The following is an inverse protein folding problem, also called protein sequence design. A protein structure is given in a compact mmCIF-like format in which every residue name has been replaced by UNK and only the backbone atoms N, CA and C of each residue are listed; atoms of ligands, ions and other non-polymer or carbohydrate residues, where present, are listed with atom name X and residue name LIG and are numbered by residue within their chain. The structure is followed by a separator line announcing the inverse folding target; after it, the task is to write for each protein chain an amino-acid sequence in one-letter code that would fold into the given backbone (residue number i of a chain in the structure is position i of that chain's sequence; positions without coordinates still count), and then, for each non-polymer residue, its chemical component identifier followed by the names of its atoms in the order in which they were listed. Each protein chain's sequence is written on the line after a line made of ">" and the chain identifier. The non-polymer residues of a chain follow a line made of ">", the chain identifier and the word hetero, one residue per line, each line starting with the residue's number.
data_IF_405901792101
#
_entry.id   IF_405901792101
#
_cell.length_a   1.000
_cell.length_b   1.000
_cell.length_c   1.000
_cell.angle_alpha   90.00
_cell.angle_beta   90.00
_cell.angle_gamma   90.00
#
_symmetry.space_group_name_H-M   'P 1'
#
loop_
_entity.id
_entity.type
_entity.pdbx_description
1 polymer ?
#
# COMPACT_ATOMS: atom_id res chain seq x y z
N UNK A 1 -2.38 40.87 -19.70
CA UNK A 1 -3.81 40.48 -20.79
C UNK A 1 -2.68 41.10 -21.85
N UNK A 2 -2.25 40.20 -23.05
CA UNK A 2 -1.25 39.89 -23.72
C UNK A 2 -0.47 39.53 -23.93
N UNK A 3 0.67 39.32 -24.99
CA UNK A 3 2.11 39.02 -25.10
C UNK A 3 2.88 40.61 -25.97
N UNK A 4 3.81 40.49 -25.44
CA UNK A 4 4.47 41.90 -25.73
C UNK A 4 5.01 42.96 -24.92
N UNK A 5 5.66 43.73 -25.15
CA UNK A 5 6.15 44.65 -24.28
C UNK A 5 4.57 45.95 -23.80
N UNK A 6 3.63 45.47 -24.56
CA UNK A 6 2.24 45.78 -24.33
C UNK A 6 1.45 44.79 -23.05
N UNK A 7 1.90 44.36 -22.28
CA UNK A 7 1.34 42.87 -21.69
C UNK A 7 1.44 43.74 -20.16
N UNK A 8 0.04 44.19 -19.71
CA UNK A 8 -0.11 44.31 -18.51
C UNK A 8 -0.60 43.39 -17.30
N UNK A 9 0.04 43.80 -16.37
CA UNK A 9 -0.17 42.98 -15.47
C UNK A 9 -1.60 43.23 -14.50
N UNK A 10 -2.26 42.27 -14.69
CA UNK A 10 -3.53 42.49 -13.51
C UNK A 10 -3.52 41.71 -12.59
N UNK A 11 -3.58 42.38 -11.15
CA UNK A 11 -3.56 41.98 -9.50
C UNK A 11 -5.22 42.46 -9.86
N UNK A 12 -5.05 40.76 -9.38
CA UNK A 12 -7.02 40.60 -9.14
C UNK A 12 -6.74 40.27 -7.71
N UNK A 13 -7.37 40.76 -6.74
CA UNK A 13 -7.60 40.98 -5.07
C UNK A 13 -8.35 39.57 -4.75
N UNK A 14 -7.53 38.24 -3.98
CA UNK A 14 -8.38 36.78 -3.90
C UNK A 14 -8.95 36.85 -2.55
N UNK A 15 -9.79 36.60 -2.24
CA UNK A 15 -10.85 36.43 -1.16
C UNK A 15 -9.59 35.77 0.21
N UNK A 16 -10.01 35.82 1.53
CA UNK A 16 -8.89 35.05 2.04
C UNK A 16 -10.06 33.16 2.25
N UNK A 17 -8.65 32.32 2.05
CA UNK A 17 -9.22 31.00 2.01
C UNK A 17 -8.37 30.39 2.68
N UNK A 18 -8.89 29.19 3.30
CA UNK A 18 -8.09 27.90 3.74
C UNK A 18 -7.20 26.98 2.59
N UNK A 19 -5.89 26.86 2.25
CA UNK A 19 -5.55 25.91 1.37
C UNK A 19 -5.37 24.79 2.41
N UNK A 20 -5.97 23.38 1.39
CA UNK A 20 -5.68 22.13 1.56
C UNK A 20 -4.68 21.76 0.65
N UNK A 21 -3.60 21.21 1.17
CA UNK A 21 -2.98 20.20 0.20
C UNK A 21 -3.04 18.97 0.95
N UNK A 22 -2.93 17.99 -0.24
CA UNK A 22 -2.79 16.53 -0.13
C UNK A 22 -1.68 15.69 -1.38
N UNK A 23 -0.88 15.17 -1.00
CA UNK A 23 0.19 14.64 -1.62
C UNK A 23 0.87 13.69 -0.98
N UNK A 24 1.29 12.02 -1.92
CA UNK A 24 1.83 11.00 -1.66
C UNK A 24 3.30 11.07 -1.19
N UNK A 25 3.74 12.50 -2.28
CA UNK A 25 5.11 12.80 -2.24
C UNK A 25 5.40 14.08 -1.27
N UNK A 26 5.62 14.48 -0.36
CA UNK A 26 6.28 15.89 0.58
C UNK A 26 7.35 16.41 -0.08
N UNK A 27 8.39 15.42 -0.25
CA UNK A 27 9.53 16.03 -0.82
C UNK A 27 9.52 16.86 -2.60
N UNK A 28 8.20 16.37 -3.04
CA UNK A 28 8.38 16.89 -4.14
C UNK A 28 7.94 18.30 -4.27
N UNK A 29 7.02 18.53 -2.69
CA UNK A 29 6.42 20.50 -3.06
C UNK A 29 7.48 21.26 -2.81
N UNK A 30 7.59 21.77 -3.97
CA UNK A 30 8.90 23.16 -3.73
C UNK A 30 8.78 24.01 -2.32
N UNK A 31 9.98 23.93 -1.93
CA UNK A 31 10.01 24.80 -0.65
C UNK A 31 9.58 26.20 -0.82
N UNK A 32 9.44 27.19 -1.69
CA UNK A 32 8.35 28.28 -1.48
C UNK A 32 7.37 27.83 -1.29
N UNK A 33 6.47 26.61 -1.82
CA UNK A 33 5.20 26.64 -1.37
C UNK A 33 4.95 25.56 0.00
N UNK A 34 5.68 24.79 -0.09
CA UNK A 34 5.93 23.98 1.23
C UNK A 34 5.89 25.40 2.58
N UNK A 35 6.98 25.94 2.31
CA UNK A 35 6.86 27.13 3.41
C UNK A 35 6.22 28.11 3.91
N UNK A 36 4.83 28.00 2.82
CA UNK A 36 3.13 28.51 3.16
C UNK A 36 2.44 27.68 3.87
N UNK A 37 2.56 26.34 4.40
CA UNK A 37 1.78 25.50 4.91
C UNK A 37 2.36 25.71 6.59
N UNK A 38 1.48 25.95 7.10
CA UNK A 38 1.59 26.46 9.13
C UNK A 38 1.14 25.14 9.60
N UNK A 39 0.41 24.34 8.71
CA UNK A 39 0.28 23.26 9.40
C UNK A 39 0.51 22.04 8.92
N UNK A 40 1.51 20.79 9.01
CA UNK A 40 1.73 19.85 7.96
C UNK A 40 1.46 18.38 9.19
N UNK A 41 0.78 17.38 7.98
CA UNK A 41 0.31 16.37 9.03
C UNK A 41 0.92 15.39 8.06
N UNK A 42 1.50 14.28 9.01
CA UNK A 42 1.57 13.52 7.89
C UNK A 42 0.85 12.16 8.00
N UNK A 43 0.16 11.23 7.49
CA UNK A 43 -1.07 10.15 7.36
C UNK A 43 -0.05 9.13 7.53
N UNK A 44 0.14 8.14 8.34
CA UNK A 44 1.13 6.33 7.99
C UNK A 44 0.00 5.80 7.62
N UNK A 45 0.18 4.49 7.79
CA UNK A 45 -0.64 3.44 7.41
C UNK A 45 -1.43 3.05 9.01
N UNK A 46 -2.76 2.68 8.94
CA UNK A 46 -3.10 2.49 10.37
C UNK A 46 -3.03 1.04 11.19
N UNK A 47 -2.91 0.86 12.65
CA UNK A 47 -2.70 -0.05 13.12
C UNK A 47 -3.84 -1.10 12.89
N UNK A 48 -3.54 -2.62 12.70
CA UNK A 48 -4.51 -3.71 12.75
C UNK A 48 -5.81 -3.35 13.61
N UNK A 49 -5.68 -3.13 15.01
CA UNK A 49 -6.85 -2.58 15.55
C UNK A 49 -7.74 -1.24 15.17
N UNK A 50 -7.15 -0.28 14.76
CA UNK A 50 -7.74 1.05 14.20
C UNK A 50 -8.46 0.24 12.77
N UNK A 51 -8.07 -0.35 12.29
CA UNK A 51 -8.72 -1.22 11.19
C UNK A 51 -9.81 -1.82 11.52
N UNK A 52 -9.92 -2.63 12.47
CA UNK A 52 -10.98 -3.32 12.84
C UNK A 52 -12.14 -2.40 13.65
N UNK A 53 -11.94 -1.54 13.96
CA UNK A 53 -12.62 -0.49 14.64
C UNK A 53 -13.56 0.36 13.07
N UNK A 54 -12.72 0.81 12.35
CA UNK A 54 -12.96 1.21 10.97
C UNK A 54 -14.04 -0.21 10.43
N UNK A 55 -13.83 -1.42 10.57
CA UNK A 55 -14.07 -2.39 9.74
C UNK A 55 -15.79 -2.68 10.96
N UNK A 56 -15.56 -2.57 11.89
CA UNK A 56 -16.56 -2.63 12.94
C UNK A 56 -17.90 -1.45 12.58
N UNK A 57 -17.50 -0.25 12.39
CA UNK A 57 -18.57 1.02 12.05
C UNK A 57 -18.96 0.71 11.19
N UNK A 58 -18.20 0.54 9.78
CA UNK A 58 -18.72 0.22 8.55
C UNK A 58 -19.33 -0.43 7.86
N UNK A 59 -19.40 -1.79 8.91
CA UNK A 59 -19.92 -2.67 9.08
C UNK A 59 -21.49 -2.58 9.29
N UNK A 60 -21.96 -1.82 10.16
CA UNK A 60 -22.94 -1.09 11.39
C UNK A 60 -23.39 -0.26 10.27
N UNK A 61 -23.23 0.83 9.55
CA UNK A 61 -23.49 1.36 8.63
C UNK A 61 -23.90 1.11 7.54
N UNK A 62 -23.60 -0.21 6.68
CA UNK A 62 -24.16 -0.81 5.97
C UNK A 62 -25.22 -2.31 5.85
N UNK A 63 -25.44 -2.39 7.03
CA UNK A 63 -26.05 -3.18 7.22
C UNK A 63 -25.50 -5.07 7.65
N UNK A 64 -24.41 -5.16 7.62
CA UNK A 64 -23.48 -5.83 7.29
C UNK A 64 -23.48 -6.61 8.49
N UNK A 65 -23.35 -8.20 7.88
CA UNK A 65 -23.46 -9.32 9.84
C UNK A 65 -22.28 -10.02 9.93
N UNK A 66 -21.27 -10.00 10.89
CA UNK A 66 -20.10 -9.94 10.78
C UNK A 66 -19.85 -10.80 12.14
N UNK A 67 -19.40 -11.84 11.95
CA UNK A 67 -18.72 -12.67 13.47
C UNK A 67 -17.44 -11.76 14.23
N UNK A 68 -17.24 -11.33 15.30
CA UNK A 68 -16.51 -10.89 16.03
C UNK A 68 -14.90 -11.56 15.46
N UNK A 69 -14.50 -13.00 15.05
CA UNK A 69 -13.66 -13.35 15.13
C UNK A 69 -12.91 -12.82 13.37
N UNK A 70 -13.98 -13.12 12.75
CA UNK A 70 -13.40 -12.40 11.00
C UNK A 70 -13.03 -11.27 10.97
N UNK A 71 -13.19 -10.24 12.26
CA UNK A 71 -12.88 -8.48 11.91
C UNK A 71 -11.11 -8.85 11.99
N UNK A 72 -10.57 -9.80 12.40
CA UNK A 72 -8.85 -9.62 12.96
C UNK A 72 -8.26 -9.99 11.60
N UNK A 73 -8.92 -11.16 10.76
CA UNK A 73 -8.31 -11.63 8.93
C UNK A 73 -8.84 -10.67 7.99
N UNK A 74 -9.81 -9.55 8.52
CA UNK A 74 -10.36 -8.48 7.56
C UNK A 74 -9.44 -7.27 7.27
N UNK A 75 -8.96 -7.24 8.69
CA UNK A 75 -8.04 -6.46 8.53
C UNK A 75 -6.33 -6.45 9.02
N UNK A 76 -5.89 -7.69 8.42
CA UNK A 76 -5.03 -8.58 7.78
C UNK A 76 -5.02 -7.75 6.70
N UNK A 77 -6.50 -8.16 5.58
CA UNK A 77 -6.07 -8.30 4.27
C UNK A 77 -5.82 -6.32 4.06
N UNK A 78 -6.23 -5.66 4.61
CA UNK A 78 -6.65 -4.27 4.38
C UNK A 78 -5.16 -3.43 4.41
N UNK A 79 -3.91 -4.38 4.43
CA UNK A 79 -2.69 -3.45 4.56
C UNK A 79 -2.50 -2.19 5.26
N UNK A 80 -3.54 -2.19 6.50
CA UNK A 80 -3.04 -0.88 7.07
C UNK A 80 -4.14 0.44 6.43
N UNK A 81 -4.80 0.25 5.36
CA UNK A 81 -5.55 1.46 4.88
C UNK A 81 -7.04 0.84 4.79
N UNK A 82 -7.63 1.61 5.48
CA UNK A 82 -9.22 2.51 5.49
C UNK A 82 -9.76 2.22 3.98
N UNK A 83 -9.18 2.42 3.23
CA UNK A 83 -9.94 2.42 1.79
C UNK A 83 -10.40 1.12 1.41
N UNK A 84 -9.14 0.24 1.50
CA UNK A 84 -8.77 -1.36 1.07
C UNK A 84 -9.85 -2.19 2.00
N UNK A 85 -9.92 -1.63 3.05
CA UNK A 85 -10.82 -2.90 4.54
C UNK A 85 -11.69 -2.34 3.93
N UNK A 86 -12.83 -1.57 3.94
CA UNK A 86 -13.87 -1.35 2.96
C UNK A 86 -14.28 -2.06 1.98
N UNK A 87 -13.36 -2.11 1.06
CA UNK A 87 -13.68 -2.51 0.01
C UNK A 87 -13.35 -4.21 0.10
N UNK A 88 -12.75 -4.90 0.99
CA UNK A 88 -12.49 -6.26 1.11
C UNK A 88 -13.84 -6.15 2.43
N UNK A 89 -14.32 -5.91 3.33
CA UNK A 89 -15.76 -5.64 3.41
C UNK A 89 -16.44 -6.55 2.56
N UNK A 90 -16.96 -5.03 1.81
CA UNK A 90 -17.65 -5.46 0.63
C UNK A 90 -17.84 -6.45 -0.38
N UNK A 91 -16.88 -6.73 -0.04
CA UNK A 91 -16.24 -8.27 -1.11
C UNK A 91 -16.92 -9.50 -0.08
N UNK A 92 -16.19 -9.67 0.82
CA UNK A 92 -16.87 -10.85 1.99
C UNK A 92 -17.98 -10.75 2.05
N UNK A 93 -18.79 -9.75 2.05
CA UNK A 93 -20.59 -10.03 1.85
C UNK A 93 -20.85 -10.49 1.00
N UNK A 94 -20.14 -9.80 0.09
CA UNK A 94 -20.92 -10.68 -1.26
C UNK A 94 -20.75 -12.29 -1.22
N UNK A 95 -19.39 -12.85 -1.12
CA UNK A 95 -19.07 -14.12 -0.56
C UNK A 95 -20.05 -14.69 0.12
N UNK A 96 -20.40 -14.40 1.77
CA UNK A 96 -21.07 -14.71 2.42
C UNK A 96 -22.30 -15.10 1.80
N UNK A 97 -22.83 -14.06 0.84
CA UNK A 97 -24.56 -14.11 0.48
C UNK A 97 -24.35 -15.61 -0.59
N UNK A 98 -23.34 -15.41 -1.11
CA UNK A 98 -23.27 -16.73 -2.15
C UNK A 98 -23.01 -18.30 -1.88
N UNK A 99 -22.16 -18.23 -0.29
CA UNK A 99 -21.59 -19.50 -0.36
C UNK A 99 -22.38 -19.51 1.13
N UNK A 100 -22.72 -18.90 1.84
CA UNK A 100 -23.16 -19.03 3.45
C UNK A 100 -24.66 -18.71 4.15
N UNK A 101 -24.16 -18.15 5.03
CA UNK A 101 -25.80 -17.58 5.51
C UNK A 101 -25.95 -16.38 5.16
N UNK A 102 -25.47 -15.14 4.81
CA UNK A 102 -24.95 -13.82 5.00
C UNK A 102 -24.85 -13.31 6.21
N UNK A 103 -23.63 -13.94 6.92
CA UNK A 103 -23.21 -13.55 7.98
C UNK A 103 -21.46 -13.84 7.45
N UNK A 104 -20.72 -13.04 7.41
CA UNK A 104 -19.21 -13.59 7.28
C UNK A 104 -18.19 -14.20 8.61
N UNK A 105 -17.83 -15.06 8.75
CA UNK A 105 -16.97 -15.78 9.55
C UNK A 105 -15.83 -15.88 9.08
N UNK A 106 -15.16 -16.18 9.91
CA UNK A 106 -13.79 -16.33 9.89
C UNK A 106 -13.54 -17.29 8.48
N UNK A 107 -14.46 -18.27 8.44
CA UNK A 107 -14.28 -19.30 7.33
C UNK A 107 -14.43 -18.42 5.89
N UNK A 108 -15.77 -17.66 5.83
CA UNK A 108 -15.81 -16.61 4.66
C UNK A 108 -14.51 -15.83 4.07
N UNK A 109 -13.95 -15.32 5.30
CA UNK A 109 -12.98 -14.18 4.86
C UNK A 109 -11.87 -15.47 4.57
N UNK A 110 -11.55 -16.38 4.95
CA UNK A 110 -10.37 -17.41 4.13
C UNK A 110 -10.74 -17.94 3.10
N UNK A 111 -12.14 -18.00 2.87
CA UNK A 111 -12.28 -18.89 1.08
C UNK A 111 -12.42 -17.14 0.44
N UNK A 112 -12.68 -16.44 0.86
CA UNK A 112 -12.89 -15.06 0.20
C UNK A 112 -10.86 -14.83 -0.25
N UNK A 113 -10.11 -15.01 1.13
CA UNK A 113 -9.14 -14.51 0.12
C UNK A 113 -8.32 -15.55 -0.28
N UNK A 114 -8.74 -16.79 -0.32
CA UNK A 114 -8.00 -17.74 -1.53
C UNK A 114 -8.68 -17.50 -2.40
N UNK A 115 -9.58 -17.14 -2.90
CA UNK A 115 -10.51 -16.93 -4.11
C UNK A 115 -9.43 -15.35 -4.57
N UNK A 116 -9.55 -14.62 -3.58
CA UNK A 116 -9.11 -13.02 -4.49
C UNK A 116 -7.38 -13.21 -4.12
N UNK A 117 -6.74 -14.71 -4.27
CA UNK A 117 -5.15 -14.64 -4.18
C UNK A 117 -4.63 -13.84 -3.40
N UNK A 118 -5.21 -13.41 -2.09
CA UNK A 118 -4.84 -13.17 -0.84
C UNK A 118 -4.55 -13.87 0.01
N UNK A 119 -2.68 -13.63 0.22
CA UNK A 119 -2.16 -14.82 1.44
C UNK A 119 -2.19 -14.31 2.84
N UNK A 120 -1.85 -14.60 3.68
CA UNK A 120 -1.62 -15.10 5.23
C UNK A 120 -1.17 -13.16 5.65
N UNK A 121 -0.59 -12.93 4.58
CA UNK A 121 0.40 -11.49 5.37
C UNK A 121 -0.69 -10.14 4.48
N UNK A 122 -1.97 -10.52 3.32
CA UNK A 122 -2.30 -9.81 3.15
C UNK A 122 -1.64 -9.60 1.55
N UNK A 123 -0.89 -10.16 1.56
CA UNK A 123 0.11 -9.43 -0.34
C UNK A 123 -1.29 -10.20 -0.93
N UNK A 124 -0.87 -9.22 -2.30
CA UNK A 124 -2.11 -10.07 -3.11
C UNK A 124 -1.00 -10.31 -4.77
N UNK A 125 -1.75 -10.58 -5.67
CA UNK A 125 -0.92 -11.10 -6.72
C UNK A 125 0.49 -10.11 -7.10
N UNK A 126 0.03 -9.17 -6.86
CA UNK A 126 1.27 -8.16 -7.84
C UNK A 126 2.05 -7.94 -6.80
N UNK A 127 1.97 -7.91 -5.41
CA UNK A 127 2.90 -7.42 -4.30
C UNK A 127 3.84 -9.06 -4.71
N UNK A 128 3.20 -10.16 -4.55
CA UNK A 128 4.35 -11.28 -4.27
C UNK A 128 5.09 -11.62 -5.59
N UNK A 129 4.17 -10.83 -6.93
CA UNK A 129 5.01 -10.79 -7.94
C UNK A 129 6.58 -10.10 -7.93
N UNK A 130 6.14 -8.82 -7.58
CA UNK A 130 7.60 -8.35 -7.22
C UNK A 130 8.27 -8.36 -6.51
N UNK A 131 8.26 -8.93 -4.87
CA UNK A 131 8.73 -10.05 -4.55
C UNK A 131 9.96 -11.34 -5.19
N UNK A 132 8.71 -12.26 -6.09
CA UNK A 132 9.23 -13.51 -6.91
C UNK A 132 10.64 -12.49 -7.71
N UNK A 133 10.38 -11.21 -8.25
CA UNK A 133 11.37 -10.87 -9.70
C UNK A 133 12.20 -10.55 -8.76
N UNK A 134 12.17 -9.84 -7.79
CA UNK A 134 13.45 -9.55 -6.84
C UNK A 134 14.32 -10.70 -6.68
N UNK A 135 13.70 -11.70 -6.11
CA UNK A 135 14.51 -12.92 -5.99
C UNK A 135 15.12 -13.85 -7.15
N UNK A 136 14.03 -14.17 -8.12
CA UNK A 136 14.43 -14.92 -9.41
C UNK A 136 15.18 -14.10 -10.26
N UNK A 137 14.85 -13.05 -10.13
CA UNK A 137 15.77 -12.44 -11.40
C UNK A 137 17.02 -11.42 -11.19
N UNK A 138 17.15 -10.74 -9.75
CA UNK A 138 17.89 -10.22 -9.43
C UNK A 138 18.76 -11.07 -8.58
N UNK A 139 18.51 -12.13 -7.94
CA UNK A 139 18.97 -12.77 -7.23
C UNK A 139 19.01 -12.21 -5.25
N UNK A 140 17.85 -11.85 -5.31
CA UNK A 140 17.31 -11.17 -4.07
C UNK A 140 18.06 -9.47 -3.95
N UNK A 141 18.49 -8.61 -4.98
CA UNK A 141 18.97 -7.47 -5.12
C UNK A 141 20.29 -7.26 -4.85
N UNK A 142 20.59 -6.19 -4.78
CA UNK A 142 19.96 -5.12 -5.36
C UNK A 142 19.30 -4.49 -7.08
N UNK A 143 18.10 -4.24 -6.88
CA UNK A 143 17.46 -3.54 -7.75
C UNK A 143 16.86 -2.29 -7.92
N UNK A 144 17.47 -1.47 -9.23
CA UNK A 144 16.88 0.09 -9.15
C UNK A 144 15.30 0.09 -9.38
N UNK A 145 15.12 1.16 -8.69
CA UNK A 145 13.18 1.13 -9.12
C UNK A 145 12.77 1.08 -10.56
N UNK A 146 13.33 1.42 -11.40
CA UNK A 146 13.00 1.95 -12.54
C UNK A 146 12.64 0.70 -13.46
N UNK A 147 14.09 -0.56 -12.98
CA UNK A 147 14.57 -1.69 -13.60
C UNK A 147 13.37 -2.39 -13.29
N UNK A 148 13.14 -2.85 -11.68
CA UNK A 148 11.96 -3.14 -11.17
C UNK A 148 10.42 -2.88 -11.44
N UNK A 149 9.96 -1.60 -12.14
CA UNK A 149 9.17 -1.29 -12.46
C UNK A 149 8.91 -1.44 -13.85
N UNK A 150 9.67 -1.67 -14.84
CA UNK A 150 9.93 -2.22 -16.02
C UNK A 150 9.43 -3.59 -15.89
N UNK A 151 10.03 -4.49 -15.19
CA UNK A 151 9.68 -5.51 -15.26
C UNK A 151 8.98 -6.23 -14.66
N UNK A 152 8.20 -5.43 -13.99
CA UNK A 152 6.83 -5.63 -13.81
C UNK A 152 4.96 -5.19 -14.40
N UNK A 153 5.66 -4.03 -14.85
CA UNK A 153 5.02 -3.55 -16.38
C UNK A 153 4.36 -2.25 -15.48
N UNK A 154 4.69 -1.80 -14.67
CA UNK A 154 4.23 -0.68 -13.70
C UNK A 154 5.20 0.65 -14.12
N UNK A 155 4.25 1.65 -13.59
CA UNK A 155 4.93 3.06 -13.43
C UNK A 155 5.83 3.17 -12.34
N UNK A 156 6.95 3.77 -12.06
CA UNK A 156 7.96 3.48 -10.88
C UNK A 156 7.11 4.35 -9.63
N UNK A 157 6.30 5.22 -10.10
CA UNK A 157 5.70 6.02 -9.38
C UNK A 157 4.48 5.14 -8.50
N UNK A 158 3.88 4.18 -9.24
CA UNK A 158 2.65 3.29 -8.94
C UNK A 158 3.88 1.90 -7.88
N UNK A 159 4.86 1.90 -7.94
CA UNK A 159 6.02 0.51 -7.49
C UNK A 159 5.94 1.77 -6.07
N UNK A 160 6.71 2.92 -5.45
CA UNK A 160 7.14 3.70 -4.65
C UNK A 160 5.71 3.63 -3.60
N UNK A 161 4.85 4.21 -4.51
CA UNK A 161 3.32 5.25 -3.71
C UNK A 161 2.73 3.84 -3.07
N UNK A 162 2.44 2.59 -4.39
CA UNK A 162 1.23 1.41 -3.42
C UNK A 162 2.02 0.47 -3.45
N UNK A 163 2.80 -0.65 -3.90
CA UNK A 163 3.29 -1.35 -3.47
C UNK A 163 4.23 -1.21 -2.51
N UNK A 164 5.22 -0.47 -2.83
CA UNK A 164 6.47 -0.62 -2.00
C UNK A 164 6.45 -0.50 -0.53
N UNK A 165 5.53 0.96 0.19
CA UNK A 165 5.36 1.40 1.37
C UNK A 165 4.92 -0.14 2.31
N UNK A 166 4.05 -0.80 1.94
CA UNK A 166 3.52 -1.86 2.47
C UNK A 166 4.63 -2.95 2.95
N UNK A 167 5.01 -3.98 1.70
CA UNK A 167 6.08 -4.18 1.76
C UNK A 167 7.43 -4.20 2.66
N UNK A 168 7.97 -2.61 2.87
CA UNK A 168 8.94 -2.20 3.34
C UNK A 168 8.40 -2.26 5.32
N UNK A 169 7.06 -1.83 5.19
CA UNK A 169 6.23 -1.46 6.51
C UNK A 169 6.57 -3.14 6.89
N UNK A 170 5.97 -4.21 6.59
CA UNK A 170 6.31 -5.47 6.96
C UNK A 170 7.39 -6.14 6.65
N UNK A 171 8.39 -6.04 6.41
CA UNK A 171 9.89 -6.30 6.32
C UNK A 171 9.94 -7.17 5.49
N UNK A 172 9.47 -7.39 4.06
CA UNK A 172 9.43 -8.19 2.74
C UNK A 172 10.88 -6.96 2.06
N UNK A 173 10.57 -6.15 2.43
CA UNK A 173 11.73 -5.68 1.24
C UNK A 173 12.73 -4.29 2.17
N UNK A 174 13.74 -4.69 1.58
CA UNK A 174 14.90 -3.43 2.05
C UNK A 174 15.15 -2.51 1.41
N UNK A 175 14.84 -1.01 1.53
CA UNK A 175 15.73 0.22 0.77
C UNK A 175 16.86 0.35 1.32
N UNK A 176 17.47 0.07 0.24
CA UNK A 176 19.40 0.46 0.25
C UNK A 176 19.72 1.65 -1.03
N UNK A 177 21.12 2.33 -0.47
CA UNK A 177 20.94 3.32 -1.80
C UNK A 177 21.41 2.83 -3.13
N UNK A 178 21.68 1.35 -3.23
CA UNK A 178 21.95 0.40 -4.56
C UNK A 178 20.83 0.26 -5.55
N UNK A 179 19.31 -0.09 -4.40
CA UNK A 179 18.25 -0.34 -4.94
C UNK A 179 17.59 -1.09 -3.69
N UNK A 180 16.42 -1.78 -4.20
CA UNK A 180 15.66 -2.78 -3.40
C UNK A 180 16.27 -4.34 -3.24
N UNK A 181 16.41 -4.30 -2.15
CA UNK A 181 16.39 -6.04 -1.34
C UNK A 181 15.36 -6.87 -0.99
N UNK A 182 15.69 -8.00 -1.43
CA UNK A 182 14.69 -8.97 -0.70
C UNK A 182 15.13 -9.71 0.64
N UNK A 183 14.42 -9.32 1.79
CA UNK A 183 14.90 -9.86 3.03
C UNK A 183 14.53 -11.31 3.10
N UNK A 184 15.09 -12.15 4.36
CA UNK A 184 14.81 -13.79 4.63
C UNK A 184 13.21 -13.80 5.13
N UNK A 185 12.78 -12.81 5.16
CA UNK A 185 11.05 -13.05 5.25
C UNK A 185 10.27 -13.17 4.23
N UNK A 186 11.11 -12.58 2.70
CA UNK A 186 10.30 -12.76 1.93
C UNK A 186 10.58 -14.14 0.84
N UNK A 187 12.05 -14.47 1.47
CA UNK A 187 12.68 -15.73 1.08
C UNK A 187 11.48 -16.86 1.50
N UNK A 188 11.53 -16.95 3.07
CA UNK A 188 10.80 -17.98 4.33
C UNK A 188 8.66 -18.04 3.23
N UNK A 189 8.78 -16.57 3.34
CA UNK A 189 7.32 -16.64 2.51
C UNK A 189 6.82 -17.25 1.43
N UNK A 190 7.74 -17.00 0.48
CA UNK A 190 7.74 -17.56 -0.40
C UNK A 190 7.78 -18.59 -1.40
N UNK A 191 8.49 -19.46 0.15
CA UNK A 191 9.10 -20.75 0.03
C UNK A 191 10.26 -21.20 -0.99
N UNK A 192 11.05 -19.93 -0.96
CA UNK A 192 12.31 -19.74 -1.76
C UNK A 192 13.77 -19.96 -1.14
N UNK A 193 14.34 -20.69 -1.83
CA UNK A 193 15.83 -20.57 -1.05
C UNK A 193 16.87 -19.57 -1.27
N UNK A 194 17.49 -19.19 -0.58
CA UNK A 194 18.51 -18.29 -0.90
C UNK A 194 19.80 -18.57 -1.77
N UNK A 195 19.66 -17.83 -2.75
CA UNK A 195 21.42 -18.81 -2.98
C UNK A 195 22.47 -18.33 -2.20
N UNK A 196 23.25 -19.39 -2.42
CA UNK A 196 24.22 -19.24 -1.48
C UNK A 196 25.48 -18.33 -1.91
N UNK A 197 25.07 -17.35 -2.08
CA UNK A 197 25.99 -16.16 -2.23
C UNK A 197 25.70 -14.89 -1.35
N UNK A 198 24.18 -15.30 -0.17
CA UNK A 198 23.76 -14.17 0.58
C UNK A 198 24.63 -14.02 2.13
N UNK A 199 25.16 -15.04 2.09
CA UNK A 199 26.39 -14.87 3.44
C UNK A 199 27.84 -14.01 3.46
N UNK A 200 27.95 -13.82 2.52
CA UNK A 200 29.05 -12.89 2.38
C UNK A 200 28.71 -11.27 2.00
N UNK A 201 27.35 -10.85 1.96
CA UNK A 201 27.02 -9.85 0.94
C UNK A 201 26.92 -8.62 1.88
N UNK A 202 26.72 -9.13 3.56
CA UNK A 202 27.05 -7.86 4.57
C UNK A 202 27.88 -7.88 5.09
N UNK A 203 29.42 -8.18 4.72
CA UNK A 203 30.54 -8.37 5.29
C UNK A 203 31.18 -6.94 5.24
N UNK A 204 30.65 -6.11 4.18
CA UNK A 204 31.61 -4.57 4.04
C UNK A 204 30.71 -3.41 3.94
#
# INVERSE_FOLDING_TARGET
>A
IGQGPSARSVRIPVSRFTLIGATTKAGSVSAPLHSRFGISVRLNLYQDDDIVQILKRSARLMDIAVHEDAYALLAQCSRGTPRVANRVLRRMRDFSEVLGNGVISAETVLQGMKRMEIDAYGLEKHDRAILKIIIERYNGGPVGAETLAISIGESVDTLEDFYEPYLVQKGFIQRTPRGRVATDLAYTHLKMQAGNDADQRFLF
#
